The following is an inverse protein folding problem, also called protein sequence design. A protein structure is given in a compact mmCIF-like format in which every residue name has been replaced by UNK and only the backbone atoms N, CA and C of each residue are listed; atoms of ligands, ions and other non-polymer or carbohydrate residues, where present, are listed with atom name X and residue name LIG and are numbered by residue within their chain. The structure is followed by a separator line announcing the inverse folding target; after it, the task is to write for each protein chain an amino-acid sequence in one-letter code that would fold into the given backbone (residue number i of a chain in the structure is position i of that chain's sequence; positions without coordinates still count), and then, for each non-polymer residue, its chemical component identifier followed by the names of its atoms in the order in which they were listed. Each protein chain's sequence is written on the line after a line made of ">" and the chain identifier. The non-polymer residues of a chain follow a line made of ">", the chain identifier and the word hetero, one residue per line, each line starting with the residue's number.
data_IF_283035521526
#
_entry.id   IF_283035521526
#
_cell.length_a   1.000
_cell.length_b   1.000
_cell.length_c   1.000
_cell.angle_alpha   90.00
_cell.angle_beta   90.00
_cell.angle_gamma   90.00
#
_symmetry.space_group_name_H-M   'P 1'
#
loop_
_entity.id
_entity.type
_entity.pdbx_description
1 polymer ?
#
# COMPACT_ATOMS: atom_id res chain seq x y z
N UNK A 1 -3.67 14.05 -3.69
CA UNK A 1 -4.06 12.90 -4.25
C UNK A 1 -5.12 13.40 -5.60
N UNK A 2 -5.38 12.29 -6.69
CA UNK A 2 -5.97 12.29 -7.53
C UNK A 2 -7.52 12.67 -7.31
N UNK A 3 -7.94 13.52 -7.67
CA UNK A 3 -9.40 14.12 -7.35
C UNK A 3 -10.65 12.64 -7.89
N UNK A 4 -10.23 11.73 -8.56
CA UNK A 4 -10.56 10.46 -9.12
C UNK A 4 -10.23 9.61 -9.45
N UNK A 5 -10.68 8.13 -9.31
CA UNK A 5 -9.93 7.02 -10.41
C UNK A 5 -9.71 7.22 -11.92
N UNK A 6 -8.49 6.56 -12.06
CA UNK A 6 -8.40 6.56 -13.91
C UNK A 6 -9.73 6.47 -14.69
N UNK A 7 -9.83 6.75 -15.81
CA UNK A 7 -10.80 6.91 -16.75
C UNK A 7 -10.72 5.84 -17.37
N UNK A 8 -9.72 5.54 -18.17
CA UNK A 8 -9.35 4.53 -18.59
C UNK A 8 -7.74 4.41 -18.77
N UNK A 9 -6.96 3.68 -19.25
CA UNK A 9 -5.56 3.02 -18.98
C UNK A 9 -4.73 3.91 -19.84
N UNK A 10 -5.42 4.58 -20.70
CA UNK A 10 -4.22 5.55 -21.82
C UNK A 10 -4.29 7.03 -20.86
N UNK A 11 -5.17 7.89 -20.47
CA UNK A 11 -4.61 9.17 -20.21
C UNK A 11 -4.44 9.42 -18.08
N UNK A 12 -4.02 10.38 -18.27
CA UNK A 12 -3.27 10.35 -16.83
C UNK A 12 -4.65 11.17 -16.01
N UNK A 13 -4.91 11.05 -14.44
CA UNK A 13 -5.61 12.40 -13.43
C UNK A 13 -4.48 12.99 -13.23
N UNK A 14 -4.06 14.34 -13.64
CA UNK A 14 -3.28 15.34 -13.05
C UNK A 14 -3.62 15.82 -11.68
N UNK A 15 -2.68 15.34 -11.02
CA UNK A 15 -2.76 15.60 -9.95
C UNK A 15 -1.60 16.05 -9.09
N UNK A 16 -1.40 17.10 -7.81
CA UNK A 16 0.39 17.57 -7.64
C UNK A 16 0.68 16.05 -6.87
N UNK A 17 0.03 15.05 -6.68
CA UNK A 17 0.52 14.02 -5.91
C UNK A 17 1.45 12.89 -7.22
N UNK A 18 0.56 13.38 -8.54
CA UNK A 18 1.23 12.04 -9.54
C UNK A 18 2.53 13.59 -10.44
N UNK A 19 2.51 14.75 -10.06
CA UNK A 19 3.57 15.42 -10.40
C UNK A 19 4.48 15.71 -9.48
N UNK A 20 4.21 15.65 -8.59
CA UNK A 20 5.34 14.85 -7.37
C UNK A 20 6.26 13.82 -7.65
N UNK A 21 5.36 12.87 -7.61
CA UNK A 21 5.98 11.69 -8.25
C UNK A 21 6.96 11.67 -9.34
N UNK A 22 6.58 12.47 -10.69
CA UNK A 22 7.54 12.54 -11.70
C UNK A 22 8.57 13.38 -11.12
N UNK A 23 8.36 14.71 -10.58
CA UNK A 23 9.35 15.69 -10.67
C UNK A 23 10.60 14.77 -9.31
N UNK A 24 10.24 14.04 -8.45
CA UNK A 24 11.30 13.63 -7.60
C UNK A 24 12.01 12.54 -8.22
N UNK A 25 11.07 11.71 -8.75
CA UNK A 25 11.60 10.37 -9.72
C UNK A 25 12.60 10.94 -10.94
N UNK A 26 12.49 12.12 -11.48
CA UNK A 26 13.25 12.63 -12.33
C UNK A 26 14.36 13.50 -12.07
N UNK A 27 14.53 13.73 -10.81
CA UNK A 27 16.01 14.32 -10.19
C UNK A 27 17.07 13.18 -10.37
N UNK A 28 18.51 14.05 -10.73
CA UNK A 28 19.47 13.40 -10.41
C UNK A 28 19.96 13.67 -9.16
N UNK A 29 19.65 12.60 -8.80
CA UNK A 29 20.46 12.15 -7.18
C UNK A 29 20.67 10.40 -7.34
N UNK A 30 21.56 10.22 -6.03
CA UNK A 30 22.22 8.95 -6.12
C UNK A 30 21.51 8.08 -4.87
N UNK A 31 20.54 8.80 -4.36
CA UNK A 31 19.35 8.27 -3.19
C UNK A 31 18.79 7.67 -3.77
N UNK A 32 18.09 6.38 -3.44
CA UNK A 32 17.30 5.28 -4.12
C UNK A 32 16.10 6.26 -3.66
N UNK A 33 14.91 6.08 -4.59
CA UNK A 33 13.57 6.61 -4.20
C UNK A 33 12.93 5.64 -3.63
N UNK A 34 12.42 5.56 -3.06
CA UNK A 34 11.10 4.93 -2.34
C UNK A 34 9.69 5.52 -2.06
N UNK A 35 8.26 5.32 -2.71
CA UNK A 35 7.30 6.05 -2.57
C UNK A 35 6.13 4.95 -2.17
N UNK A 36 6.27 5.04 -0.66
CA UNK A 36 4.71 4.00 -0.11
C UNK A 36 3.73 4.56 -0.39
N UNK A 37 2.51 3.57 -1.31
CA UNK A 37 1.11 3.95 -1.14
C UNK A 37 0.29 3.26 -0.06
N UNK A 38 -0.56 3.84 0.48
CA UNK A 38 -1.50 3.41 1.54
C UNK A 38 -2.37 3.53 1.32
N UNK A 39 -3.14 3.60 0.19
CA UNK A 39 -3.90 4.07 -0.98
C UNK A 39 -4.66 3.53 -2.48
N UNK A 40 -4.83 3.59 -3.34
CA UNK A 40 -5.62 3.30 -4.39
C UNK A 40 -3.72 3.84 -5.19
N UNK A 41 -3.65 3.10 -6.41
CA UNK A 41 -2.21 3.63 -7.14
C UNK A 41 -2.92 4.73 -8.26
N UNK A 42 -3.38 5.46 -7.77
CA UNK A 42 -4.16 6.38 -9.08
C UNK A 42 -2.58 7.32 -9.46
N UNK A 43 -2.55 8.17 -8.17
CA UNK A 43 -1.60 8.98 -8.74
C UNK A 43 0.22 8.33 -9.16
N UNK A 44 0.15 7.04 -8.99
CA UNK A 44 1.15 6.57 -9.56
C UNK A 44 0.98 5.74 -10.69
N UNK A 45 0.01 5.27 -11.03
CA UNK A 45 -0.13 5.06 -12.69
C UNK A 45 -0.41 6.49 -12.96
N UNK A 46 -0.77 7.84 -12.77
CA UNK A 46 -0.39 8.82 -13.61
C UNK A 46 0.14 9.56 -14.05
N UNK A 47 1.62 9.20 -12.67
CA UNK A 47 2.85 9.67 -13.05
C UNK A 47 3.09 8.82 -14.16
N UNK A 48 3.36 7.72 -14.19
CA UNK A 48 3.93 6.51 -14.71
C UNK A 48 3.45 6.49 -16.51
N UNK A 49 2.08 7.47 -16.51
CA UNK A 49 1.31 7.76 -18.21
C UNK A 49 1.80 9.20 -18.42
N UNK A 50 2.36 10.05 -17.47
CA UNK A 50 2.74 11.60 -17.92
C UNK A 50 4.35 11.33 -18.68
N UNK A 51 4.95 10.21 -17.31
CA UNK A 51 6.15 10.23 -17.66
C UNK A 51 6.83 8.55 -17.27
N UNK A 52 6.47 7.54 -18.71
CA UNK A 52 7.05 6.75 -18.31
C UNK A 52 8.59 6.37 -17.52
N UNK A 53 9.46 7.12 -18.03
CA UNK A 53 10.87 6.82 -17.69
C UNK A 53 10.98 6.86 -16.08
N UNK A 54 10.33 6.79 -15.43
CA UNK A 54 10.14 6.82 -13.68
C UNK A 54 9.97 5.46 -13.24
N UNK A 55 9.87 4.31 -14.16
CA UNK A 55 9.59 3.21 -14.46
C UNK A 55 10.72 2.53 -13.47
N UNK A 56 12.70 3.24 -14.12
CA UNK A 56 13.68 2.62 -13.72
C UNK A 56 14.23 3.72 -12.33
N UNK A 57 13.52 4.40 -11.98
CA UNK A 57 14.12 4.73 -10.91
C UNK A 57 13.26 5.70 -9.55
N UNK A 58 12.97 4.82 -9.49
CA UNK A 58 12.09 4.44 -8.21
C UNK A 58 11.36 3.12 -7.88
N UNK A 59 11.22 2.78 -6.59
CA UNK A 59 10.75 1.59 -5.83
C UNK A 59 9.16 2.14 -5.17
N UNK A 60 7.91 1.37 -6.02
CA UNK A 60 6.68 1.86 -5.16
C UNK A 60 6.81 0.53 -4.59
N UNK A 61 6.27 1.00 -3.22
CA UNK A 61 5.47 -0.42 -1.83
C UNK A 61 4.14 0.18 -1.96
N UNK A 62 3.65 -1.11 -2.20
CA UNK A 62 1.76 -0.31 -2.12
C UNK A 62 1.17 -1.65 -0.80
N UNK A 63 1.07 -1.19 -0.35
CA UNK A 63 -0.33 -1.68 1.19
C UNK A 63 -1.54 -2.01 0.18
N UNK A 64 -1.69 -3.06 -0.27
CA UNK A 64 -3.04 -3.25 -1.55
C UNK A 64 -3.01 -4.15 -1.92
N UNK A 65 -4.52 -4.90 -2.35
CA UNK A 65 -4.55 -5.93 -2.79
C UNK A 65 -5.32 -6.86 -2.58
N UNK A 66 -5.98 -7.79 -3.27
CA UNK A 66 -6.45 -9.33 -2.61
C UNK A 66 -5.00 -10.81 -2.23
N UNK A 67 -5.63 -11.11 -1.92
CA UNK A 67 -4.36 -12.63 -1.32
C UNK A 67 -4.27 -13.32 -2.66
N UNK A 68 -2.58 -13.76 -2.33
CA UNK A 68 -2.44 -14.71 -4.06
C UNK A 68 -2.67 -15.89 -3.65
N UNK A 69 -3.04 -16.46 -4.97
CA UNK A 69 -3.10 -15.96 -6.20
C UNK A 69 -4.26 -15.61 -7.19
N UNK A 70 -5.17 -15.83 -5.70
CA UNK A 70 -6.46 -15.43 -6.84
C UNK A 70 -6.90 -14.43 -6.87
N UNK A 71 -6.05 -13.31 -5.91
CA UNK A 71 -7.19 -11.91 -5.77
C UNK A 71 -8.38 -11.70 -4.38
N UNK A 72 -9.12 -11.08 -4.87
CA UNK A 72 -10.63 -10.79 -4.07
C UNK A 72 -10.59 -9.58 -3.32
N UNK A 73 -11.88 -8.80 -3.07
CA UNK A 73 -12.53 -7.62 -2.38
C UNK A 73 -11.37 -7.16 -1.50
N UNK A 74 -10.35 -5.90 -1.70
CA UNK A 74 -9.34 -5.12 -0.99
C UNK A 74 -10.01 -3.64 -1.57
N UNK A 75 -10.03 -2.90 -0.32
CA UNK A 75 -9.92 -1.77 0.14
C UNK A 75 -9.58 -0.38 -1.00
N UNK A 76 -8.37 -0.22 -0.93
CA UNK A 76 -7.21 0.33 -1.34
C UNK A 76 -6.92 -0.43 -2.92
N UNK A 77 -7.16 -1.40 -3.40
CA UNK A 77 -7.65 -1.70 -4.86
C UNK A 77 -8.68 -1.29 -5.38
N UNK A 78 -10.30 -1.56 -4.88
CA UNK A 78 -10.99 -1.76 -4.84
C UNK A 78 -11.52 0.02 -5.29
N UNK A 79 -10.93 1.18 -4.90
CA UNK A 79 -11.15 2.78 -5.02
C UNK A 79 -10.30 2.90 -6.46
N UNK A 80 -8.96 2.02 -7.35
CA UNK A 80 -8.80 2.12 -8.68
C UNK A 80 -8.04 0.83 -9.35
N UNK A 81 -9.26 0.44 -10.07
CA UNK A 81 -8.72 -1.37 -10.11
C UNK A 81 -7.92 -0.76 -11.69
N UNK A 82 -8.33 0.28 -12.21
CA UNK A 82 -8.00 0.29 -13.73
C UNK A 82 -6.11 0.69 -13.24
N UNK A 83 -6.07 2.17 -12.59
CA UNK A 83 -4.58 2.43 -11.73
C UNK A 83 -3.84 0.95 -11.43
N UNK A 84 -4.40 0.55 -10.63
CA UNK A 84 -3.49 -1.14 -10.14
C UNK A 84 -3.02 -1.72 -11.69
N UNK A 85 -4.05 -1.85 -12.86
CA UNK A 85 -3.90 -2.56 -13.47
C UNK A 85 -2.62 -2.23 -14.90
N UNK A 86 -2.67 -1.03 -14.75
CA UNK A 86 -1.63 0.48 -15.26
C UNK A 86 -0.22 0.08 -14.88
N UNK A 87 -0.59 0.26 -13.28
CA UNK A 87 0.90 0.04 -12.57
C UNK A 87 1.66 -1.89 -12.80
N UNK A 88 1.00 -2.70 -12.85
CA UNK A 88 1.03 -3.91 -12.71
C UNK A 88 1.62 -4.06 -14.53
N UNK A 89 1.22 -3.43 -15.02
CA UNK A 89 1.64 -3.85 -16.58
C UNK A 89 2.89 -2.90 -16.84
N UNK A 90 3.15 -2.08 -16.29
CA UNK A 90 4.12 -1.04 -16.06
C UNK A 90 5.86 -1.59 -15.98
N UNK A 91 7.00 -0.86 -16.11
CA UNK A 91 7.77 -1.02 -15.57
C UNK A 91 8.54 -0.66 -14.22
N UNK A 92 7.62 -0.30 -13.46
CA UNK A 92 7.96 -0.19 -11.57
C UNK A 92 7.85 -0.95 -11.29
N UNK A 93 9.22 -0.48 -10.63
CA UNK A 93 9.29 -2.11 -9.28
C UNK A 93 8.47 -1.55 -8.46
N UNK A 94 8.02 -2.65 -8.38
CA UNK A 94 6.64 -2.89 -7.05
C UNK A 94 6.57 -4.06 -6.29
N UNK A 95 6.52 -3.68 -4.54
CA UNK A 95 6.67 -4.52 -3.57
C UNK A 95 5.18 -4.35 -3.14
N UNK A 96 4.36 -5.37 -3.70
CA UNK A 96 2.66 -5.52 -2.97
C UNK A 96 3.22 -6.13 -1.39
N UNK A 97 2.18 -5.26 -0.33
CA UNK A 97 1.79 -6.35 0.65
C UNK A 97 0.31 -6.40 0.92
N UNK A 98 0.24 -7.79 0.29
CA UNK A 98 -1.22 -7.76 -0.02
C UNK A 98 -2.13 -7.85 1.70
N UNK A 99 -3.85 -7.88 1.40
CA UNK A 99 -4.43 -8.22 2.93
C UNK A 99 -4.13 -8.63 3.71
N UNK A 100 -3.84 -9.99 3.37
CA UNK A 100 -3.67 -11.49 3.86
C UNK A 100 -2.05 -11.14 5.19
N UNK A 101 -1.41 -10.33 4.20
CA UNK A 101 -0.04 -9.84 5.23
C UNK A 101 0.01 -8.96 5.56
N UNK A 102 -0.94 -7.58 5.33
CA UNK A 102 -1.21 -6.59 6.25
C UNK A 102 -1.89 -6.58 7.43
N UNK A 103 -2.97 -7.60 7.23
CA UNK A 103 -3.93 -8.01 8.52
C UNK A 103 -2.88 -8.45 9.51
N UNK A 104 -2.05 -8.95 9.41
CA UNK A 104 -0.75 -10.00 10.28
C UNK A 104 -0.25 -8.86 10.94
N UNK A 105 -0.93 -7.60 11.53
CA UNK A 105 -0.31 -6.53 12.67
C UNK A 105 -1.13 -6.42 13.50
N UNK A 106 -2.04 -6.99 14.50
CA UNK A 106 -2.60 -6.63 15.24
C UNK A 106 -1.85 -5.94 16.79
N UNK A 107 -2.66 -4.86 17.20
CA UNK A 107 -1.39 -4.31 18.37
C UNK A 107 -2.75 -4.36 19.43
N UNK A 108 -2.39 -4.50 20.45
CA UNK A 108 -3.38 -4.44 21.46
C UNK A 108 -3.56 -2.63 21.79
N UNK A 109 -4.69 -2.24 22.15
CA UNK A 109 -4.78 -0.90 22.35
C UNK A 109 -4.12 -0.46 24.00
N UNK A 110 -3.79 -1.72 25.16
CA UNK A 110 -3.01 -1.36 25.66
C UNK A 110 -1.83 -0.95 25.50
N UNK A 111 -0.88 -2.34 24.38
CA UNK A 111 0.56 -1.74 24.15
C UNK A 111 0.63 -0.33 23.39
N UNK A 112 -0.41 -0.24 22.65
CA UNK A 112 -0.51 1.29 22.07
C UNK A 112 -0.28 2.28 22.99
N UNK A 113 -1.35 2.41 24.02
CA UNK A 113 -1.26 3.06 25.05
C UNK A 113 0.20 2.87 26.29
N UNK A 114 0.95 2.25 26.32
CA UNK A 114 1.91 1.94 26.92
C UNK A 114 3.30 2.36 26.31
N UNK A 115 3.27 2.02 24.64
CA UNK A 115 4.59 2.33 24.16
C UNK A 115 4.30 3.56 23.00
N UNK A 116 3.25 4.13 22.96
CA UNK A 116 2.80 5.08 22.01
C UNK A 116 2.41 6.11 22.45
N UNK A 117 1.89 6.50 23.44
CA UNK A 117 0.76 7.41 23.92
C UNK A 117 2.02 8.30 24.78
N UNK A 118 2.76 7.99 25.72
CA UNK A 118 3.88 8.58 26.47
C UNK A 118 5.02 9.41 25.21
N UNK A 119 4.82 8.82 23.83
CA UNK A 119 5.66 9.91 23.21
C UNK A 119 5.51 11.35 22.74
N UNK A 120 5.18 11.87 23.41
CA UNK A 120 5.13 13.41 23.51
C UNK A 120 3.42 13.72 22.87
N UNK A 121 3.30 14.98 22.65
CA UNK A 121 2.03 15.25 22.22
C UNK A 121 1.29 14.75 20.92
N UNK A 122 2.08 14.54 20.08
CA UNK A 122 1.86 13.50 18.46
C UNK A 122 1.42 12.08 19.44
N UNK A 123 2.69 11.16 20.05
CA UNK A 123 2.20 9.60 20.74
C UNK A 123 0.39 9.89 21.12
N UNK A 124 0.24 11.05 22.55
CA UNK A 124 -0.92 11.01 22.82
C UNK A 124 -1.66 11.34 22.08
N UNK A 125 -1.73 12.39 20.80
CA UNK A 125 -2.94 12.10 20.03
C UNK A 125 -3.25 10.61 19.04
N UNK A 126 -2.09 10.17 18.43
CA UNK A 126 -2.66 9.20 17.90
C UNK A 126 -3.46 8.20 18.63
N UNK A 127 -2.61 7.87 19.75
CA UNK A 127 -3.55 6.97 20.65
C UNK A 127 -5.00 7.11 21.22
N UNK A 128 -5.06 8.26 21.20
CA UNK A 128 -6.44 9.20 21.19
C UNK A 128 -7.29 8.74 20.51
N UNK A 129 -6.74 9.42 19.42
CA UNK A 129 -7.72 8.72 17.36
C UNK A 129 -8.15 7.67 18.03
N UNK A 130 -6.90 6.01 18.00
CA UNK A 130 -7.59 5.12 17.99
C UNK A 130 -8.11 4.55 18.97
N UNK A 131 -8.10 4.91 20.30
CA UNK A 131 -9.27 4.61 21.03
C UNK A 131 -10.45 4.77 21.31
N UNK A 132 -10.50 6.02 20.75
CA UNK A 132 -11.92 6.83 20.57
C UNK A 132 -12.29 6.19 19.35
N UNK A 133 -11.63 5.66 17.71
CA UNK A 133 -12.52 5.09 16.68
C UNK A 133 -12.34 3.35 17.12
N UNK A 134 -12.07 2.74 17.67
CA UNK A 134 -11.74 1.65 18.86
C UNK A 134 -13.22 1.79 19.41
N UNK A 135 -13.62 2.81 19.95
CA UNK A 135 -14.96 2.60 21.11
C UNK A 135 -15.99 3.09 20.32
N UNK A 136 -16.01 4.45 18.90
CA UNK A 136 -17.46 4.60 18.73
C UNK A 136 -18.67 3.64 18.56
N UNK A 137 -19.56 3.98 18.99
CA UNK A 137 -20.45 3.34 18.96
C UNK A 137 -21.01 2.83 16.59
N UNK A 138 -21.19 2.25 16.93
CA UNK A 138 -22.09 1.82 15.38
C UNK A 138 -21.40 0.11 14.64
N UNK A 139 -22.32 -0.25 14.00
CA UNK A 139 -22.06 -1.63 13.53
C UNK A 139 -20.18 -2.13 13.42
N UNK A 140 -19.93 -2.88 13.48
CA UNK A 140 -18.41 -3.13 13.70
C UNK A 140 -18.34 -4.01 12.35
N UNK A 141 -17.96 -2.59 11.26
CA UNK A 141 -17.84 -3.71 9.88
C UNK A 141 -16.36 -4.13 9.26
N UNK A 142 -15.53 -4.20 10.33
CA UNK A 142 -14.38 -4.49 9.84
C UNK A 142 -13.79 -5.31 10.99
N UNK A 143 -12.53 -5.95 10.27
CA UNK A 143 -11.73 -6.83 11.40
C UNK A 143 -10.55 -5.70 12.27
N UNK A 144 -10.43 -4.46 11.63
CA UNK A 144 -9.67 -2.92 11.93
C UNK A 144 -10.08 -3.13 13.13
N UNK A 145 -11.52 -3.37 14.22
CA UNK A 145 -12.36 -2.74 14.79
C UNK A 145 -12.72 -3.47 15.89
N UNK A 146 -11.74 -4.14 16.72
CA UNK A 146 -12.39 -5.64 17.63
C UNK A 146 -12.92 -5.06 19.29
N UNK A 147 -12.31 -3.47 18.84
CA UNK A 147 -12.66 -2.89 20.28
C UNK A 147 -11.49 -3.06 21.86
N UNK A 148 -10.31 -4.09 21.24
CA UNK A 148 -9.27 -4.61 21.84
C UNK A 148 -7.98 -4.23 21.30
N UNK A 149 -7.93 -4.29 20.03
CA UNK A 149 -6.65 -4.71 19.15
C UNK A 149 -6.60 -3.40 18.15
N UNK A 150 -6.16 -3.13 17.14
CA UNK A 150 -5.79 -2.95 15.88
C UNK A 150 -5.43 -2.78 15.30
N UNK A 151 -5.58 -3.37 13.94
CA UNK A 151 -4.17 -3.43 12.69
C UNK A 151 -3.73 -2.51 12.05
N UNK A 152 -2.59 -2.31 12.57
CA UNK A 152 -1.47 -1.50 11.68
C UNK A 152 -1.24 -1.58 10.91
N UNK A 153 -1.85 -2.23 9.77
CA UNK A 153 -1.61 -2.55 8.08
C UNK A 153 -1.01 -1.67 7.27
N UNK A 154 -1.01 -0.38 7.86
CA UNK A 154 -0.08 0.31 6.74
C UNK A 154 1.96 0.39 7.03
N UNK A 155 1.74 0.34 8.78
CA UNK A 155 2.90 0.27 9.20
C UNK A 155 4.07 -0.96 8.46
N UNK A 156 3.71 -1.78 7.61
CA UNK A 156 4.45 -2.70 6.83
C UNK A 156 5.41 -1.43 6.03
N UNK A 157 4.74 -0.55 5.29
CA UNK A 157 5.49 0.29 3.77
C UNK A 157 7.01 0.72 4.27
N UNK A 158 6.57 1.13 6.06
CA UNK A 158 7.92 1.97 6.39
C UNK A 158 9.21 1.01 6.89
N UNK A 159 8.22 -0.44 7.52
CA UNK A 159 9.23 -1.65 7.98
C UNK A 159 9.88 -2.35 7.34
N UNK A 160 9.19 -2.12 5.93
CA UNK A 160 9.89 -2.53 4.23
C UNK A 160 11.31 -2.02 3.75
N UNK A 161 11.49 -0.68 4.20
CA UNK A 161 12.34 0.19 4.31
C UNK A 161 13.32 0.27 5.22
N UNK A 162 12.88 0.09 6.53
CA UNK A 162 14.10 0.02 7.51
C UNK A 162 14.47 -1.77 7.21
N UNK A 163 14.29 -2.93 7.65
CA UNK A 163 14.27 -4.01 7.03
C UNK A 163 14.11 -5.13 6.28
N UNK A 164 14.75 -4.52 5.02
CA UNK A 164 14.41 -4.78 3.46
C UNK A 164 14.83 -6.78 3.61
N UNK A 165 15.37 -6.86 4.36
CA UNK A 165 15.87 -8.49 4.31
C UNK A 165 15.45 -9.38 5.50
N UNK A 166 14.63 -8.80 6.28
CA UNK A 166 13.99 -9.54 7.16
C UNK A 166 12.58 -10.46 6.68
N UNK A 167 12.11 -9.78 5.89
CA UNK A 167 10.64 -10.33 5.70
C UNK A 167 10.53 -11.15 4.11
N UNK A 168 9.89 -12.15 4.17
CA UNK A 168 9.44 -13.22 3.53
C UNK A 168 8.83 -12.82 2.11
N UNK A 169 9.02 -12.09 1.06
CA UNK A 169 8.55 -12.22 -0.15
C UNK A 169 8.55 -13.40 -1.28
N UNK A 170 7.48 -13.52 -2.60
CA UNK A 170 8.12 -14.09 -3.56
C UNK A 170 7.80 -13.11 -5.18
N UNK A 171 8.57 -13.66 -6.03
CA UNK A 171 8.22 -12.79 -7.17
C UNK A 171 7.63 -13.69 -8.34
N UNK A 172 6.31 -13.19 -7.77
CA UNK A 172 4.92 -13.88 -8.53
C UNK A 172 4.67 -12.69 -9.94
N UNK A 173 4.60 -13.61 -11.39
CA UNK A 173 4.25 -12.59 -12.43
C UNK A 173 2.78 -11.47 -12.05
N UNK A 174 2.92 -10.67 -12.27
CA UNK A 174 1.61 -9.53 -12.12
C UNK A 174 0.72 -9.90 -12.63
N UNK A 175 -0.52 -10.15 -12.02
CA UNK A 175 -2.18 -10.33 -12.49
C UNK A 175 -2.57 -9.03 -13.49
N UNK A 176 -3.44 -9.88 -14.39
CA UNK A 176 -4.60 -9.40 -14.80
C UNK A 176 -5.74 -8.82 -14.08
N UNK A 177 -6.10 -7.89 -13.04
CA UNK A 177 -7.48 -7.44 -12.25
C UNK A 177 -8.37 -7.22 -12.76
N UNK A 178 -9.99 -8.08 -12.98
CA UNK A 178 -10.50 -7.92 -13.35
C UNK A 178 -11.46 -7.04 -12.63
N UNK A 179 -12.98 -6.71 -13.23
CA UNK A 179 -13.63 -5.63 -12.47
C UNK A 179 -14.09 -6.00 -10.70
N UNK A 180 -14.25 -7.48 -10.61
CA UNK A 180 -14.18 -8.17 -9.38
C UNK A 180 -12.90 -8.43 -7.91
N UNK A 181 -11.86 -7.66 -8.82
CA UNK A 181 -10.90 -7.62 -7.91
C UNK A 181 -10.22 -9.48 -8.19
N UNK A 182 -10.79 -10.25 -9.10
CA UNK A 182 -10.02 -11.52 -9.00
C UNK A 182 -8.80 -11.27 -10.08
N UNK A 183 -8.38 -12.20 -9.53
CA UNK A 183 -6.28 -12.69 -10.11
C UNK A 183 -6.40 -13.39 -11.23
N UNK A 184 -6.12 -12.81 -12.64
CA UNK A 184 -6.16 -13.61 -13.58
C UNK A 184 -4.67 -13.53 -14.25
N UNK A 185 -3.71 -15.18 -13.94
CA UNK A 185 -2.46 -15.00 -14.28
C UNK A 185 -2.33 -14.95 -15.69
N UNK A 186 -2.15 -13.99 -16.68
CA UNK A 186 -1.90 -14.37 -18.23
C UNK A 186 -0.43 -14.35 -18.88
N UNK A 187 0.59 -14.19 -18.28
CA UNK A 187 2.11 -14.27 -18.20
C UNK A 187 2.34 -13.14 -19.18
N UNK A 188 2.05 -12.38 -18.92
CA UNK A 188 1.78 -11.02 -19.45
C UNK A 188 3.01 -10.20 -19.03
N UNK A 189 2.43 -9.96 -17.82
CA UNK A 189 3.12 -9.20 -17.16
C UNK A 189 4.55 -9.06 -16.36
N UNK A 190 5.56 -8.38 -16.42
CA UNK A 190 6.41 -8.26 -15.12
C UNK A 190 6.50 -9.24 -13.65
N UNK A 191 7.36 -9.59 -13.46
CA UNK A 191 7.89 -9.97 -12.16
C UNK A 191 7.49 -9.05 -10.76
N UNK A 192 6.74 -9.20 -9.99
CA UNK A 192 6.53 -8.53 -9.32
C UNK A 192 6.96 -8.61 -7.15
N UNK A 193 7.51 -8.33 -6.50
CA UNK A 193 7.81 -8.42 -5.18
C UNK A 193 6.26 -8.71 -4.46
N UNK A 194 6.10 -9.81 -3.77
CA UNK A 194 4.86 -9.98 -3.24
C UNK A 194 5.13 -10.62 -1.69
N UNK A 195 4.80 -9.82 -1.00
CA UNK A 195 5.19 -10.43 0.26
C UNK A 195 4.27 -11.29 1.17
N UNK A 196 4.81 -12.38 1.59
CA UNK A 196 3.86 -13.73 2.38
C UNK A 196 3.92 -13.11 3.86
N UNK A 197 4.75 -12.57 4.43
CA UNK A 197 4.33 -12.46 5.92
C UNK A 197 4.87 -11.23 6.68
N UNK A 198 5.11 -10.66 7.24
CA UNK A 198 5.63 -9.49 8.28
C UNK A 198 5.61 -9.93 9.16
N UNK A 199 6.58 -9.58 10.29
CA UNK A 199 6.95 -10.22 11.46
C UNK A 199 6.41 -8.71 12.47
N UNK A 200 5.29 -8.63 12.60
CA UNK A 200 4.85 -7.46 13.73
C UNK A 200 5.29 -7.08 14.68
N UNK A 201 6.76 -8.09 14.95
CA UNK A 201 7.31 -7.55 16.36
C UNK A 201 8.43 -6.72 16.39
N UNK A 202 9.28 -6.90 14.80
CA UNK A 202 10.01 -5.91 14.08
C UNK A 202 9.20 -4.56 14.02
N UNK A 203 7.99 -4.16 13.75
CA UNK A 203 7.40 -3.17 12.76
C UNK A 203 6.99 -2.15 14.72
N UNK A 204 6.55 -2.72 15.36
CA UNK A 204 6.78 -2.25 17.22
C UNK A 204 7.67 -2.33 17.63
#
# INVERSE_FOLDING_TARGET
>A
GAPHGLLDKAHPVVSEGAELIVREAMKEDDRHLYVAFLGPLTDLASAYLMEPRIAGRLTAIWIGGGRYPNGGPEFNLGNDILAANVVFASGIELWQVPKDVYEMIPVSLAELEYRVAPCGDIGAYLFEQLDRHAHEPGPRKSAFRTGESWVLGDSPAIGLILYEHRFCFDWVQAPLITSDMTYVQTGLNRPIRVYKSIDSRLIL
#
